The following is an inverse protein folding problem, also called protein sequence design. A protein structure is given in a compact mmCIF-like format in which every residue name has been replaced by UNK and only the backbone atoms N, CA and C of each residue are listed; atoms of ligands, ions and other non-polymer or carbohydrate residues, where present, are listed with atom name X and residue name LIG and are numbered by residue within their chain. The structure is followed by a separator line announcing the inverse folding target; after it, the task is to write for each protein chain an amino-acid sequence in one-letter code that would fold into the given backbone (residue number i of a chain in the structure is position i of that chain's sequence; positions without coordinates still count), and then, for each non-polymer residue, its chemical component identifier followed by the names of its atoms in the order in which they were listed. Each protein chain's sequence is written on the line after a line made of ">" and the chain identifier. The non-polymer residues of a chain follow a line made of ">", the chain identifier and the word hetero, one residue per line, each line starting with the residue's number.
data_IF_180573411587
#
_entry.id   IF_180573411587
#
_cell.length_a   1.000
_cell.length_b   1.000
_cell.length_c   1.000
_cell.angle_alpha   90.00
_cell.angle_beta   90.00
_cell.angle_gamma   90.00
#
_symmetry.space_group_name_H-M   'P 1'
#
loop_
_entity.id
_entity.type
_entity.pdbx_description
1 polymer ?
#
# COMPACT_ATOMS: atom_id res chain seq x y z
N UNK A 1 0.92 -2.67 -22.76
CA UNK A 1 1.25 -2.05 -21.66
C UNK A 1 0.75 -2.72 -20.75
N UNK A 2 1.20 -3.49 -20.45
CA UNK A 2 0.20 -4.06 -19.66
C UNK A 2 -0.01 -3.77 -18.77
N UNK A 3 -1.14 -3.46 -17.98
CA UNK A 3 -1.73 -3.56 -16.32
C UNK A 3 -1.62 -4.81 -15.98
N UNK A 4 -0.89 -4.98 -15.27
CA UNK A 4 -0.49 -6.00 -14.35
C UNK A 4 -1.34 -5.14 -13.37
N UNK A 5 -2.46 -5.13 -12.92
CA UNK A 5 -3.13 -4.95 -11.69
C UNK A 5 -2.98 -6.24 -10.50
N UNK A 6 -1.78 -5.24 -9.24
CA UNK A 6 -1.52 -5.74 -8.45
C UNK A 6 -2.64 -6.47 -7.79
N UNK A 7 -3.10 -7.97 -8.37
CA UNK A 7 -4.23 -8.82 -7.71
C UNK A 7 -3.61 -9.66 -6.63
N UNK A 8 -3.89 -10.10 -5.49
CA UNK A 8 -3.61 -11.21 -4.68
C UNK A 8 -2.80 -12.27 -5.50
N UNK A 9 -2.13 -12.74 -6.27
CA UNK A 9 -1.48 -13.66 -6.74
C UNK A 9 0.07 -13.91 -5.86
N UNK A 10 0.42 -12.96 -5.63
CA UNK A 10 1.36 -12.62 -5.29
C UNK A 10 2.18 -12.26 -3.53
N UNK A 11 0.75 -12.91 -2.54
CA UNK A 11 0.73 -12.76 -1.20
C UNK A 11 0.52 -14.59 -0.60
N UNK A 12 1.20 -14.52 0.27
CA UNK A 12 1.69 -15.93 1.37
C UNK A 12 0.23 -15.97 1.76
N UNK A 13 -0.75 -17.00 1.52
CA UNK A 13 -1.48 -17.81 2.18
C UNK A 13 -1.76 -17.75 3.89
N UNK A 14 -2.93 -17.09 4.13
CA UNK A 14 -3.02 -16.45 5.96
C UNK A 14 -3.02 -15.16 5.88
N UNK A 15 -2.49 -14.28 5.24
CA UNK A 15 -2.56 -12.92 5.26
C UNK A 15 -3.84 -11.91 5.30
N UNK A 16 -3.91 -11.09 5.61
CA UNK A 16 -5.15 -10.15 5.63
C UNK A 16 -4.71 -9.52 4.45
N UNK A 17 -5.34 -8.59 3.19
CA UNK A 17 -4.81 -8.13 2.13
C UNK A 17 -6.28 -7.08 2.17
N UNK A 18 -5.51 -5.35 1.53
CA UNK A 18 -6.21 -4.53 1.26
C UNK A 18 -5.90 -3.87 0.18
N UNK A 19 -6.45 -3.60 -1.00
CA UNK A 19 -5.96 -2.88 -2.26
C UNK A 19 -7.41 -1.08 -1.77
N UNK A 20 -6.66 0.04 -1.71
CA UNK A 20 -8.24 1.01 -1.68
C UNK A 20 -7.17 2.33 -2.60
N UNK A 21 -8.13 2.98 -2.81
CA UNK A 21 -7.99 4.34 -3.12
C UNK A 21 -7.99 5.49 -1.81
N UNK A 22 -6.84 5.88 -1.61
CA UNK A 22 -6.25 6.56 -0.46
C UNK A 22 -6.02 8.16 -1.00
N UNK A 23 -6.27 9.13 0.33
CA UNK A 23 -5.84 10.28 0.38
C UNK A 23 -4.51 10.75 0.89
N UNK A 24 -3.01 11.53 0.74
CA UNK A 24 -2.07 11.55 1.74
C UNK A 24 -2.29 12.70 2.09
N UNK A 25 -2.69 12.90 3.83
CA UNK A 25 -2.50 14.05 4.72
C UNK A 25 -2.00 14.81 4.95
N UNK A 26 -0.38 14.00 4.94
CA UNK A 26 0.56 15.30 4.94
C UNK A 26 1.37 14.64 4.24
N UNK A 27 2.41 15.45 4.11
CA UNK A 27 3.63 15.30 2.94
C UNK A 27 4.78 14.21 3.62
N UNK A 28 5.30 13.33 2.63
CA UNK A 28 6.04 11.92 2.84
C UNK A 28 6.85 11.93 1.85
N UNK A 29 8.44 11.75 2.48
CA UNK A 29 9.46 11.52 1.42
C UNK A 29 9.38 9.35 1.66
N UNK A 30 9.80 9.65 0.63
CA UNK A 30 9.95 7.44 0.53
C UNK A 30 11.12 7.76 -0.72
N UNK A 31 11.81 6.56 -0.31
CA UNK A 31 12.94 6.02 -0.87
C UNK A 31 12.65 4.54 -1.29
N UNK A 32 12.27 4.13 -3.12
CA UNK A 32 12.93 3.06 -3.35
C UNK A 32 14.15 2.03 -3.26
N UNK A 33 13.91 0.63 -3.12
CA UNK A 33 15.46 0.36 -3.35
C UNK A 33 16.45 -0.05 -4.89
N UNK A 34 15.15 -0.63 -5.31
CA UNK A 34 15.63 -1.25 -6.59
C UNK A 34 14.35 -1.15 -7.59
N UNK A 35 14.69 -0.19 -8.79
CA UNK A 35 15.49 1.09 -8.81
C UNK A 35 15.63 1.66 -7.88
N UNK A 36 16.57 2.01 -7.21
CA UNK A 36 16.49 3.50 -6.52
C UNK A 36 15.69 4.81 -6.83
N UNK A 37 14.81 5.28 -6.20
CA UNK A 37 14.08 5.96 -6.65
C UNK A 37 13.06 6.73 -5.56
N UNK A 38 13.36 8.40 -5.36
CA UNK A 38 12.48 9.26 -4.70
C UNK A 38 11.53 9.83 -4.88
N UNK A 39 10.66 9.48 -4.07
CA UNK A 39 9.00 9.89 -3.83
C UNK A 39 8.66 10.78 -3.15
N UNK A 40 8.18 11.77 -3.38
CA UNK A 40 7.51 12.74 -2.63
C UNK A 40 6.17 12.71 -2.73
N UNK A 41 5.21 12.38 -1.89
CA UNK A 41 4.52 12.34 -1.70
C UNK A 41 3.58 13.98 -1.31
N UNK A 42 2.61 14.53 -1.94
CA UNK A 42 2.18 15.44 -1.53
C UNK A 42 0.63 15.60 -0.78
N UNK A 43 0.32 16.39 0.35
CA UNK A 43 -1.00 16.65 0.79
C UNK A 43 -2.12 16.78 -0.22
N UNK A 44 -2.77 15.80 -0.70
CA UNK A 44 -4.49 15.88 -1.30
C UNK A 44 -4.27 15.21 -2.35
N UNK A 45 -2.91 14.64 -2.27
CA UNK A 45 -2.57 13.60 -3.51
C UNK A 45 -3.50 12.27 -3.13
N UNK A 46 -4.20 11.58 -4.17
CA UNK A 46 -5.17 10.49 -4.12
C UNK A 46 -4.44 9.50 -5.30
N UNK A 47 -4.49 8.35 -4.83
CA UNK A 47 -3.75 7.32 -5.31
C UNK A 47 -4.10 5.70 -4.91
N UNK A 48 -3.94 4.85 -5.67
CA UNK A 48 -4.31 3.03 -5.09
C UNK A 48 -3.06 3.07 -4.54
N UNK A 49 -3.33 2.64 -3.13
CA UNK A 49 -2.12 2.29 -2.47
C UNK A 49 -2.36 0.71 -1.67
N UNK A 50 -1.65 -0.30 -1.18
CA UNK A 50 -2.05 -1.76 -0.49
C UNK A 50 -1.58 -1.55 0.99
N UNK A 51 -2.57 -2.73 1.11
CA UNK A 51 -1.64 -3.12 2.52
C UNK A 51 -1.89 -4.64 2.82
N UNK A 52 -1.16 -5.31 3.81
CA UNK A 52 -1.20 -6.49 4.11
C UNK A 52 -0.66 -6.95 5.32
N UNK A 53 -1.39 -8.18 6.07
CA UNK A 53 -0.53 -8.57 7.04
C UNK A 53 -0.88 -9.90 7.46
N UNK A 54 -0.32 -10.00 9.12
CA UNK A 54 -0.66 -11.06 9.51
C UNK A 54 -2.33 -11.07 10.25
N UNK A 55 -2.90 -12.39 10.49
CA UNK A 55 -4.23 -11.84 11.01
C UNK A 55 -4.07 -11.05 12.91
N UNK A 56 -3.05 -11.18 13.29
CA UNK A 56 -2.83 -10.55 14.74
C UNK A 56 -1.70 -8.79 14.34
N UNK A 57 -1.77 -8.51 13.19
CA UNK A 57 -1.21 -7.54 12.89
C UNK A 57 -2.86 -6.17 12.82
N UNK A 58 -2.36 -5.34 13.64
CA UNK A 58 -3.38 -4.13 13.53
C UNK A 58 -3.43 -3.47 12.45
N UNK A 59 -4.49 -4.38 11.46
CA UNK A 59 -4.13 -3.38 10.55
C UNK A 59 -3.96 -1.82 10.41
N UNK A 60 -4.72 -1.09 10.93
CA UNK A 60 -4.50 0.46 11.48
C UNK A 60 -3.48 0.95 11.31
N UNK A 61 -2.30 0.25 11.83
CA UNK A 61 -0.91 0.58 12.33
C UNK A 61 -0.01 -0.14 11.02
N UNK A 62 -0.63 -0.39 9.99
CA UNK A 62 0.27 -1.01 8.82
C UNK A 62 0.33 -0.37 7.83
N UNK A 63 1.91 0.10 7.34
CA UNK A 63 1.95 1.23 6.54
C UNK A 63 1.47 0.65 5.33
N UNK A 64 0.95 1.53 4.33
CA UNK A 64 0.83 1.89 3.13
C UNK A 64 1.67 1.49 1.90
N UNK A 65 1.28 0.83 0.85
CA UNK A 65 2.76 0.33 -0.19
C UNK A 65 1.87 1.23 -1.69
N UNK A 66 2.85 1.30 -2.48
CA UNK A 66 2.38 1.56 -4.08
C UNK A 66 2.68 0.34 -4.68
N UNK A 67 2.97 -0.47 -4.07
CA UNK A 67 3.31 -1.88 -4.78
C UNK A 67 3.37 -3.23 -4.05
N UNK A 68 3.13 -4.33 -5.08
CA UNK A 68 3.64 -5.63 -4.03
C UNK A 68 5.30 -6.39 -4.32
N UNK A 69 5.74 -5.13 -5.02
CA UNK A 69 6.97 -5.40 -5.05
C UNK A 69 7.88 -4.99 -4.08
N UNK A 70 8.29 -5.66 -3.07
CA UNK A 70 9.07 -5.08 -2.03
C UNK A 70 10.47 -3.86 -2.49
N UNK A 71 11.07 -4.40 -3.63
CA UNK A 71 11.84 -3.73 -3.87
C UNK A 71 11.84 -1.99 -4.51
N UNK A 72 10.72 -2.13 -5.14
CA UNK A 72 10.67 -1.05 -6.18
C UNK A 72 9.39 -0.25 -5.32
N UNK A 73 8.81 -0.68 -4.16
CA UNK A 73 7.65 -0.03 -3.89
C UNK A 73 8.18 0.80 -2.44
N UNK A 74 7.22 2.33 -2.87
CA UNK A 74 7.18 3.18 -1.91
C UNK A 74 6.39 3.28 -0.94
N UNK A 75 6.22 3.44 0.36
CA UNK A 75 6.12 2.93 1.57
C UNK A 75 5.38 4.55 2.25
N UNK A 76 4.34 4.82 2.54
CA UNK A 76 3.95 5.69 3.65
C UNK A 76 3.12 4.95 4.43
N UNK A 77 3.72 5.69 6.03
CA UNK A 77 3.09 5.33 7.72
C UNK A 77 1.58 5.23 7.17
N UNK A 78 0.91 4.65 7.99
CA UNK A 78 -0.80 4.55 8.05
C UNK A 78 -1.36 6.22 8.26
N UNK A 79 -0.60 6.53 9.57
CA UNK A 79 -1.28 7.84 10.00
C UNK A 79 -1.04 9.38 8.93
N UNK A 80 -0.42 8.92 8.21
CA UNK A 80 -0.21 9.53 7.18
C UNK A 80 -1.27 9.85 5.94
N UNK A 81 -2.42 8.75 5.69
CA UNK A 81 -3.22 8.39 4.50
C UNK A 81 -4.50 8.16 5.16
N UNK A 82 -6.00 8.37 4.97
CA UNK A 82 -6.84 8.50 4.64
C UNK A 82 -7.79 7.72 3.13
N UNK A 83 -8.05 6.26 3.78
CA UNK A 83 -8.90 5.67 3.00
C UNK A 83 -9.92 6.74 2.52
N UNK A 84 -9.97 6.27 1.06
CA UNK A 84 -11.46 6.90 0.80
C UNK A 84 -12.67 5.82 0.37
N UNK A 85 -12.23 4.99 -1.10
CA UNK A 85 -12.77 3.85 -0.99
C UNK A 85 -11.85 2.63 -0.91
N UNK A 86 -12.32 1.45 -0.32
CA UNK A 86 -11.77 -0.13 -0.67
C UNK A 86 -12.04 -0.27 -1.58
N UNK A 87 -11.07 -1.18 -2.68
CA UNK A 87 -11.16 -1.45 -3.81
C UNK A 87 -11.40 -3.26 -3.69
N UNK A 88 -10.47 -3.66 -2.94
CA UNK A 88 -10.29 -4.94 -2.57
C UNK A 88 -9.77 -5.12 -1.14
N UNK A 89 -10.46 -6.19 -0.82
CA UNK A 89 -10.24 -6.68 0.71
C UNK A 89 -10.54 -8.40 1.23
N UNK A 90 -9.43 -8.69 1.74
CA UNK A 90 -9.51 -10.33 1.74
C UNK A 90 -8.70 -10.54 3.24
N UNK A 91 -9.77 -11.22 3.69
CA UNK A 91 -9.10 -11.39 5.44
C UNK A 91 -8.92 -13.14 5.11
N UNK A 92 -7.63 -13.88 6.05
CA UNK A 92 -7.43 -14.97 6.27
C UNK A 92 -8.61 -15.66 6.26
N UNK A 93 -8.62 -17.07 6.21
CA UNK A 93 -9.50 -17.90 6.75
C UNK A 93 -9.55 -18.22 7.99
#
# INVERSE_FOLDING_TARGET
>A
MSDRKAGRGDLAAGLWFMRARVRILTEHQSTSVDPLGLRIFRPGEELEMLRWGRPWDEAEGTPWWTSLDMQGAHIVPAAKVQVLEVLEEQQPD
#
